data_IF_212575378571
#
_entry.id   IF_212575378571
#
_cell.length_a   1.000
_cell.length_b   1.000
_cell.length_c   1.000
_cell.angle_alpha   90.00
_cell.angle_beta   90.00
_cell.angle_gamma   90.00
#
_symmetry.space_group_name_H-M   'P 1'
#
loop_
_entity.id
_entity.type
_entity.pdbx_description
1 polymer ?
#
# COMPACT_ATOMS: atom_id res chain seq x y z
N UNK A 1 -9.13 -15.00 16.97
CA UNK A 1 -10.27 -14.52 15.58
C UNK A 1 -10.11 -15.85 14.46
N UNK A 2 -11.13 -16.39 14.14
CA UNK A 2 -11.79 -17.65 13.26
C UNK A 2 -10.61 -16.92 11.85
N UNK A 3 -10.28 -17.87 11.23
CA UNK A 3 -9.88 -17.19 9.51
C UNK A 3 -10.44 -16.60 9.07
N UNK A 4 -11.70 -17.57 8.85
CA UNK A 4 -13.18 -17.39 8.30
C UNK A 4 -13.19 -16.14 8.30
N UNK A 5 -13.52 -15.20 9.57
CA UNK A 5 -13.88 -13.90 9.65
C UNK A 5 -13.15 -12.93 9.29
N UNK A 6 -11.30 -13.33 8.98
CA UNK A 6 -10.72 -12.67 8.36
C UNK A 6 -10.98 -12.59 6.96
N UNK A 7 -11.19 -13.42 6.33
CA UNK A 7 -11.46 -13.55 5.03
C UNK A 7 -12.07 -12.67 4.30
N UNK A 8 -13.65 -13.00 4.98
CA UNK A 8 -14.75 -12.41 4.81
C UNK A 8 -14.49 -10.80 4.95
N UNK A 9 -13.64 -9.89 5.87
CA UNK A 9 -13.74 -8.57 6.09
C UNK A 9 -13.15 -8.32 5.03
N UNK A 10 -12.29 -9.20 4.61
CA UNK A 10 -11.08 -8.52 3.74
C UNK A 10 -11.80 -8.77 2.10
N UNK A 11 -12.44 -9.52 2.02
CA UNK A 11 -13.08 -9.33 0.74
C UNK A 11 -14.34 -8.59 0.08
N UNK A 12 -14.75 -7.70 1.58
CA UNK A 12 -15.58 -6.57 1.66
C UNK A 12 -14.54 -5.23 1.34
N UNK A 13 -13.35 -5.48 2.19
CA UNK A 13 -12.65 -4.23 1.87
C UNK A 13 -12.14 -3.90 0.85
N UNK A 14 -11.39 -4.90 0.19
CA UNK A 14 -10.90 -5.04 -1.40
C UNK A 14 -11.73 -4.01 -2.46
N UNK A 15 -13.35 -4.64 -2.68
CA UNK A 15 -13.46 -3.91 -3.53
C UNK A 15 -14.28 -2.96 -2.98
N UNK A 16 -14.32 -1.96 -1.51
CA UNK A 16 -14.61 -0.93 -1.10
C UNK A 16 -13.53 0.14 -1.45
N UNK A 17 -11.99 -0.47 -1.36
CA UNK A 17 -11.39 0.51 -1.35
C UNK A 17 -10.72 0.90 -3.20
N UNK A 18 -11.37 -0.30 -4.09
CA UNK A 18 -11.47 -0.30 -5.29
C UNK A 18 -12.33 1.02 -6.41
N UNK A 19 -13.82 0.60 -5.44
CA UNK A 19 -14.41 1.65 -5.50
C UNK A 19 -14.31 3.28 -5.32
N UNK A 20 -13.76 3.21 -3.80
CA UNK A 20 -13.24 4.43 -3.81
C UNK A 20 -12.40 5.15 -4.47
N UNK A 21 -11.69 4.08 -4.53
CA UNK A 21 -10.33 5.25 -5.23
C UNK A 21 -11.31 5.50 -6.74
N UNK A 22 -11.91 4.67 -7.42
CA UNK A 22 -13.08 4.64 -8.48
C UNK A 22 -13.27 6.03 -8.90
N UNK A 23 -14.06 6.41 -7.46
CA UNK A 23 -14.90 7.29 -7.14
C UNK A 23 -14.24 8.72 -7.01
N UNK A 24 -13.22 8.42 -5.92
CA UNK A 24 -12.27 9.46 -5.62
C UNK A 24 -11.17 10.36 -7.12
N UNK A 25 -11.39 9.09 -8.05
CA UNK A 25 -10.30 9.45 -9.43
C UNK A 25 -11.64 10.14 -10.24
N UNK A 26 -13.29 10.38 -10.46
CA UNK A 26 -14.06 10.42 -11.34
C UNK A 26 -14.41 11.81 -10.93
N UNK A 27 -14.60 12.05 -9.72
CA UNK A 27 -15.06 13.33 -8.93
C UNK A 27 -14.22 14.10 -8.46
N UNK A 28 -12.59 13.77 -8.29
CA UNK A 28 -11.96 14.82 -7.84
C UNK A 28 -11.35 15.87 -8.45
N UNK A 29 -10.50 16.88 -8.17
CA UNK A 29 -9.65 17.44 -8.07
C UNK A 29 -8.22 16.81 -8.50
N UNK A 30 -7.03 17.92 -9.78
CA UNK A 30 -6.07 17.15 -9.93
C UNK A 30 -5.46 16.40 -8.56
N UNK A 31 -5.71 16.94 -7.60
CA UNK A 31 -5.07 16.59 -5.99
C UNK A 31 -5.01 14.75 -6.18
N UNK A 32 -7.19 15.03 -5.60
CA UNK A 32 -7.66 13.47 -5.24
C UNK A 32 -7.42 12.99 -6.65
N UNK A 33 -7.05 13.12 -7.68
CA UNK A 33 -7.09 12.12 -8.80
C UNK A 33 -5.89 11.09 -8.62
N UNK A 34 -4.50 11.95 -8.39
CA UNK A 34 -3.37 11.31 -7.78
C UNK A 34 -3.29 10.76 -6.45
N UNK A 35 -4.27 11.05 -5.57
CA UNK A 35 -4.74 10.17 -4.02
C UNK A 35 -5.51 8.91 -4.09
N UNK A 36 -6.10 8.63 -5.32
CA UNK A 36 -6.97 7.63 -6.10
C UNK A 36 -6.13 6.79 -5.88
N UNK A 37 -4.70 7.00 -6.32
CA UNK A 37 -3.82 5.30 -6.47
C UNK A 37 -3.56 4.53 -4.98
N UNK A 38 -3.90 4.83 -3.99
CA UNK A 38 -3.41 4.56 -2.95
C UNK A 38 -4.80 3.74 -2.48
N UNK A 39 -5.99 3.33 -2.93
CA UNK A 39 -6.97 2.51 -2.92
C UNK A 39 -5.75 0.86 -3.46
N UNK A 40 -5.83 1.45 -4.50
CA UNK A 40 -5.14 -0.03 -5.65
C UNK A 40 -4.14 -0.68 -4.91
N UNK A 41 -3.38 0.34 -4.64
CA UNK A 41 -2.04 -0.43 -3.95
C UNK A 41 -2.30 -1.21 -2.47
N UNK A 42 -3.39 -0.62 -1.50
CA UNK A 42 -3.79 -1.40 -0.44
C UNK A 42 -4.36 -2.44 -0.99
N UNK A 43 -5.70 -2.21 -1.76
CA UNK A 43 -6.38 -3.35 -2.19
C UNK A 43 -5.57 -4.56 -2.39
N UNK A 44 -4.30 -4.50 -3.25
CA UNK A 44 -3.75 -4.86 -3.85
C UNK A 44 -2.84 -5.50 -3.32
N UNK A 45 -2.49 -5.04 -2.06
CA UNK A 45 -1.31 -5.54 -1.40
C UNK A 45 -1.98 -6.33 -0.20
N UNK A 46 -3.38 -6.46 0.11
CA UNK A 46 -4.35 -7.29 0.72
C UNK A 46 -4.73 -8.58 -0.02
N UNK A 47 -5.26 -8.60 -1.35
CA UNK A 47 -5.46 -9.46 -2.01
C UNK A 47 -3.96 -10.67 -2.05
N UNK A 48 -2.88 -9.85 -2.39
CA UNK A 48 -1.15 -10.09 -2.71
C UNK A 48 -1.15 -11.47 -0.70
N UNK A 49 -1.38 -10.24 -0.12
CA UNK A 49 -1.55 -11.32 1.42
C UNK A 49 -2.53 -12.77 1.17
N UNK A 50 -3.58 -11.95 0.90
CA UNK A 50 -4.71 -13.38 0.79
C UNK A 50 -3.90 -14.46 0.15
N UNK A 51 -3.63 -14.66 -1.00
CA UNK A 51 -3.37 -15.49 -1.84
C UNK A 51 -2.24 -16.17 -1.15
N UNK A 52 -1.46 -15.66 -0.61
CA UNK A 52 -0.37 -16.57 0.43
C UNK A 52 -1.05 -17.27 1.79
N UNK A 53 -2.17 -16.42 2.22
CA UNK A 53 -2.29 -17.25 3.80
C UNK A 53 -3.58 -17.96 2.97
N UNK A 54 -4.34 -18.17 2.44
CA UNK A 54 -5.41 -19.15 1.55
C UNK A 54 -4.51 -20.19 0.77
N UNK A 55 -3.72 -20.38 0.03
CA UNK A 55 -2.91 -21.23 -0.33
C UNK A 55 -2.65 -22.14 0.97
N UNK A 56 -2.51 -21.38 1.95
CA UNK A 56 -1.74 -22.45 3.14
C UNK A 56 -3.06 -22.65 4.20
N UNK A 57 -3.85 -22.44 3.87
CA UNK A 57 -5.21 -23.03 4.96
C UNK A 57 -5.26 -24.95 5.01
N UNK A 58 -4.33 -25.56 4.40
CA UNK A 58 -4.42 -26.90 4.60
C UNK A 58 -2.60 -27.71 5.24
N UNK A 59 -1.83 -26.77 5.34
CA UNK A 59 -1.06 -26.78 5.31
C UNK A 59 0.00 -26.24 6.95
N UNK A 60 0.71 -27.52 7.64
CA UNK A 60 0.63 -26.87 8.73
C UNK A 60 2.17 -25.58 8.92
N UNK A 61 1.62 -24.70 9.62
CA UNK A 61 3.02 -23.43 9.91
C UNK A 61 3.58 -23.66 10.58
N UNK A 62 4.47 -24.03 9.74
CA UNK A 62 5.99 -24.18 10.34
C UNK A 62 6.77 -23.24 11.16
N UNK A 63 7.25 -23.21 12.53
CA UNK A 63 7.85 -22.31 13.70
C UNK A 63 8.80 -21.39 12.66
N UNK A 64 8.67 -20.55 12.73
CA UNK A 64 9.87 -19.20 12.50
C UNK A 64 10.84 -19.34 13.27
N UNK A 65 11.69 -18.70 12.81
CA UNK A 65 13.09 -18.90 14.34
C UNK A 65 12.76 -17.96 15.09
N UNK A 66 11.30 -17.18 15.39
CA UNK A 66 11.24 -16.36 16.17
C UNK A 66 9.67 -16.21 16.81
N UNK A 67 9.08 -17.77 16.96
CA UNK A 67 7.76 -17.82 17.35
C UNK A 67 6.83 -17.27 16.47
N UNK A 68 6.61 -16.93 15.33
CA UNK A 68 5.80 -16.77 14.38
C UNK A 68 5.58 -18.20 13.44
N UNK A 69 4.34 -18.30 13.70
CA UNK A 69 3.74 -19.58 12.99
C UNK A 69 3.67 -18.86 11.26
N UNK A 70 4.69 -19.21 10.54
CA UNK A 70 4.55 -18.79 9.33
C UNK A 70 3.72 -19.61 7.95
N UNK A 71 3.43 -19.08 6.82
CA UNK A 71 2.69 -20.24 6.23
C UNK A 71 3.98 -20.35 5.08
N UNK A 72 3.71 -21.59 4.84
CA UNK A 72 5.06 -22.50 4.13
C UNK A 72 5.59 -21.77 2.84
N UNK A 73 4.44 -21.29 1.97
CA UNK A 73 4.41 -20.53 0.78
C UNK A 73 5.71 -19.15 1.35
N UNK A 74 5.49 -18.43 2.04
CA UNK A 74 5.91 -17.32 3.12
C UNK A 74 7.41 -18.02 3.28
N UNK A 75 7.88 -18.64 3.82
CA UNK A 75 9.15 -19.62 3.72
C UNK A 75 10.00 -19.64 2.42
N UNK A 76 9.32 -20.34 1.65
CA UNK A 76 9.80 -20.61 0.58
C UNK A 76 9.90 -19.52 -0.56
N UNK A 77 9.14 -18.34 -0.27
CA UNK A 77 9.53 -16.80 -0.97
C UNK A 77 10.36 -16.18 -0.35
N UNK A 78 10.77 -16.16 1.00
CA UNK A 78 11.33 -15.67 1.72
C UNK A 78 13.24 -15.16 1.06
N UNK A 79 13.63 -16.27 0.55
CA UNK A 79 14.84 -15.63 -0.57
C UNK A 79 14.55 -14.71 -1.39
N UNK A 80 13.58 -15.15 -2.08
CA UNK A 80 12.62 -14.05 -3.74
C UNK A 80 11.87 -12.53 -3.07
N UNK A 81 11.82 -12.67 -1.61
CA UNK A 81 11.11 -11.44 -1.18
C UNK A 81 11.61 -10.06 -1.15
N UNK A 82 13.20 -9.33 -1.10
CA UNK A 82 13.28 -8.37 -1.53
C UNK A 82 13.06 -7.98 -3.05
N UNK A 83 13.45 -9.07 -3.77
CA UNK A 83 13.18 -9.20 -5.15
C UNK A 83 11.40 -8.65 -6.00
N UNK A 84 10.91 -9.16 -4.99
CA UNK A 84 9.34 -9.23 -5.27
C UNK A 84 8.94 -8.03 -4.88
N UNK A 85 9.25 -7.25 -3.83
CA UNK A 85 9.29 -6.54 -3.11
C UNK A 85 9.76 -5.04 -3.82
N UNK A 86 11.03 -5.29 -4.42
CA UNK A 86 11.54 -3.99 -5.21
C UNK A 86 11.17 -4.07 -6.94
N UNK A 87 10.61 -5.40 -6.97
CA UNK A 87 9.75 -4.98 -8.69
C UNK A 87 8.50 -4.47 -8.44
N UNK A 88 7.82 -4.63 -7.22
CA UNK A 88 6.74 -4.15 -6.81
C UNK A 88 6.80 -2.69 -6.62
N UNK A 89 7.67 -2.43 -6.32
CA UNK A 89 7.61 -0.95 -5.82
C UNK A 89 8.08 -0.39 -6.86
N UNK A 90 9.07 -0.64 -7.60
CA UNK A 90 9.42 0.22 -9.33
C UNK A 90 8.19 0.29 -9.88
N UNK A 91 7.09 -0.96 -10.04
CA UNK A 91 5.83 -1.09 -10.53
C UNK A 91 5.12 0.19 -10.54
N UNK A 92 4.56 0.27 -9.31
CA UNK A 92 4.29 1.27 -8.15
C UNK A 92 4.77 2.94 -8.38
N UNK A 93 6.21 2.96 -8.33
CA UNK A 93 6.60 4.10 -7.92
C UNK A 93 6.79 5.00 -9.55
N UNK A 94 6.81 4.30 -10.20
CA UNK A 94 6.93 5.15 -12.07
C UNK A 94 5.73 6.10 -12.01
N UNK A 95 4.74 5.46 -11.89
CA UNK A 95 3.55 6.44 -11.85
C UNK A 95 3.22 7.30 -10.73
N UNK A 96 3.72 7.35 -9.81
CA UNK A 96 3.12 8.16 -8.65
C UNK A 96 4.37 9.73 -9.11
N UNK A 97 5.15 9.24 -9.90
CA UNK A 97 5.70 10.90 -10.56
C UNK A 97 5.04 11.47 -11.15
N UNK A 98 4.90 13.27 -10.87
CA UNK A 98 4.04 13.91 -10.89
C UNK A 98 4.77 13.97 -12.56
N UNK A 99 5.30 13.92 -13.42
CA UNK A 99 5.65 14.13 -14.48
C UNK A 99 4.61 13.05 -15.71
N UNK A 100 4.19 11.89 -14.95
CA UNK A 100 3.00 10.97 -15.46
C UNK A 100 1.63 11.42 -15.22
N UNK A 101 1.20 12.20 -14.70
CA UNK A 101 0.31 12.93 -14.42
C UNK A 101 -0.21 13.35 -15.76
N UNK A 102 0.74 14.40 -16.41
CA UNK A 102 0.95 15.43 -17.65
C UNK A 102 0.18 14.10 -18.62
N UNK A 103 0.54 12.82 -18.68
CA UNK A 103 0.33 12.10 -19.46
C UNK A 103 -1.23 11.53 -19.07
N UNK A 104 -1.40 11.48 -18.31
CA UNK A 104 -3.04 10.80 -17.79
C UNK A 104 -4.29 11.57 -17.96
N UNK A 105 -3.77 13.15 -17.89
CA UNK A 105 -4.73 14.28 -18.45
C UNK A 105 -5.18 14.31 -20.03
N UNK A 106 -3.79 13.41 -21.09
CA UNK A 106 -4.16 13.48 -22.17
C UNK A 106 -4.51 12.90 -22.37
N UNK A 107 -4.26 11.36 -22.00
CA UNK A 107 -5.20 10.15 -22.43
C UNK A 107 -5.81 9.42 -21.12
N UNK A 108 -6.95 9.37 -21.07
CA UNK A 108 -7.74 8.39 -19.89
C UNK A 108 -7.31 6.52 -19.54
N UNK A 109 -6.51 6.31 -21.45
CA UNK A 109 -5.78 5.07 -21.03
C UNK A 109 -4.02 5.04 -19.93
N UNK A 110 -3.79 6.15 -19.95
CA UNK A 110 -2.72 6.20 -19.87
C UNK A 110 -3.17 5.88 -18.05
N UNK A 111 -4.51 6.14 -17.04
CA UNK A 111 -5.07 6.17 -16.47
C UNK A 111 -5.32 4.48 -15.68
N UNK A 112 -6.14 3.82 -16.66
CA UNK A 112 -6.38 2.58 -16.64
C UNK A 112 -4.79 1.72 -16.15
N UNK A 113 -3.87 1.92 -17.04
CA UNK A 113 -2.63 1.60 -17.22
C UNK A 113 -1.88 1.43 -15.63
N UNK A 114 -1.99 3.13 -15.23
CA UNK A 114 -1.39 2.86 -13.49
C UNK A 114 -2.33 2.15 -12.79
N UNK A 115 -3.56 2.73 -13.13
CA UNK A 115 -4.31 1.66 -11.39
C UNK A 115 -4.30 0.48 -11.54
N UNK A 116 -3.63 0.03 -12.81
CA UNK A 116 -3.43 -1.90 -13.11
C UNK A 116 -1.99 -2.12 -12.03
N UNK A 117 -1.17 -0.93 -12.91
CA UNK A 117 0.20 -1.40 -12.35
C UNK A 117 -0.12 -0.71 -10.47
N UNK A 118 -0.15 -0.06 -10.01
CA UNK A 118 -0.48 0.17 -8.83
C UNK A 118 -0.76 -1.12 -8.27
N UNK A 119 -2.53 -1.72 -8.68
CA UNK A 119 -3.05 -2.80 -7.76
C UNK A 119 -1.95 -4.12 -7.76
N UNK A 120 -0.98 -4.20 -9.23
CA UNK A 120 -0.52 -5.37 -9.24
C UNK A 120 0.80 -5.48 -8.18
N UNK A 121 1.47 -3.87 -8.51
CA UNK A 121 2.62 -3.49 -7.88
C UNK A 121 2.61 -3.95 -5.78
N UNK A 122 0.92 -3.23 -5.44
CA UNK A 122 0.89 -4.02 -4.16
C UNK A 122 0.25 -4.97 -4.25
N UNK A 123 0.17 -6.04 -5.07
CA UNK A 123 -0.28 -7.45 -4.93
C UNK A 123 1.39 -8.12 -4.84
N UNK A 124 2.08 -7.98 -5.58
CA UNK A 124 3.12 -8.49 -5.59
C UNK A 124 4.21 -7.99 -4.09
N UNK A 125 3.95 -6.68 -2.80
CA UNK A 125 4.66 -6.25 -2.01
C UNK A 125 3.60 -7.03 -1.02
N UNK A 126 2.24 -7.69 -1.57
CA UNK A 126 1.64 -8.31 -0.29
C UNK A 126 1.67 -10.10 -0.49
N UNK A 127 2.19 -10.25 -1.79
CA UNK A 127 2.61 -11.57 -1.47
C UNK A 127 3.88 -11.76 -0.72
N UNK A 128 4.58 -10.32 -0.90
CA UNK A 128 5.95 -10.99 -0.09
C UNK A 128 5.65 -10.70 1.57
N UNK A 129 5.07 -9.68 1.93
CA UNK A 129 5.07 -9.47 3.50
C UNK A 129 4.71 -10.79 4.56
N UNK A 130 4.04 -11.77 3.69
CA UNK A 130 3.94 -12.72 4.77
C UNK A 130 5.61 -14.12 5.01
N UNK A 131 6.40 -13.60 4.23
CA UNK A 131 7.93 -14.37 4.21
C UNK A 131 8.69 -13.51 4.84
N UNK A 132 8.24 -12.22 5.88
CA UNK A 132 9.48 -11.08 6.46
C UNK A 132 9.17 -11.10 7.76
N UNK A 133 10.28 -11.45 8.34
CA UNK A 133 10.23 -11.44 9.95
C UNK A 133 9.74 -10.07 10.16
N UNK A 134 9.27 -9.95 11.89
CA UNK A 134 9.08 -8.61 12.45
C UNK A 134 9.93 -6.95 12.05
N UNK A 135 10.94 -7.71 12.27
CA UNK A 135 11.47 -6.29 12.14
C UNK A 135 11.85 -6.16 10.65
N UNK A 136 11.62 -6.93 9.87
CA UNK A 136 11.31 -6.48 8.35
C UNK A 136 9.94 -6.13 7.83
N UNK A 137 9.23 -6.38 8.49
CA UNK A 137 8.01 -5.30 8.43
C UNK A 137 7.79 -4.52 8.75
N UNK A 138 8.51 -4.10 9.96
CA UNK A 138 8.50 -2.76 10.86
C UNK A 138 9.70 -1.74 9.97
N UNK A 139 10.68 -2.32 9.17
CA UNK A 139 11.46 -1.52 8.44
C UNK A 139 10.67 -0.79 6.83
N UNK A 140 9.87 -2.41 6.25
CA UNK A 140 9.29 -1.93 5.13
C UNK A 140 8.04 -0.81 5.58
N UNK A 141 7.03 -0.89 6.67
CA UNK A 141 5.94 -0.07 6.97
C UNK A 141 6.87 1.23 6.94
N UNK A 142 7.34 1.32 8.13
CA UNK A 142 8.05 2.96 8.07
C UNK A 142 9.11 3.30 6.61
N UNK A 143 9.60 3.11 6.25
CA UNK A 143 9.83 3.19 4.63
C UNK A 143 8.86 3.65 3.59
N UNK A 144 7.55 2.74 4.00
CA UNK A 144 5.91 3.34 3.43
C UNK A 144 5.60 4.59 3.92
N UNK A 145 5.92 4.79 5.83
CA UNK A 145 5.36 5.89 5.35
C UNK A 145 5.94 7.39 5.13
N UNK A 146 7.35 6.59 5.43
CA UNK A 146 8.86 7.53 5.05
C UNK A 146 8.24 8.38 3.65
N UNK A 147 8.26 7.61 2.58
CA UNK A 147 7.91 7.51 1.16
C UNK A 147 6.63 8.39 0.75
N UNK A 148 5.61 8.02 1.62
CA UNK A 148 4.40 9.01 1.32
C UNK A 148 4.78 10.35 2.11
N UNK A 149 5.27 10.85 2.80
CA UNK A 149 5.32 12.19 3.20
C UNK A 149 6.47 12.61 2.03
N UNK A 150 7.81 12.09 2.16
CA UNK A 150 8.10 12.16 0.59
C UNK A 150 7.25 12.73 -0.58
N UNK A 151 6.29 12.06 -0.84
CA UNK A 151 5.38 11.95 -1.91
C UNK A 151 4.74 13.13 -1.56
N UNK A 152 3.95 13.45 -0.40
CA UNK A 152 3.23 14.87 -0.45
C UNK A 152 4.10 15.85 -0.45
N UNK A 153 5.22 15.81 0.21
CA UNK A 153 6.31 17.42 -0.27
C UNK A 153 6.70 17.53 -2.05
N UNK A 154 6.84 16.31 -2.52
CA UNK A 154 7.06 16.03 -3.87
C UNK A 154 5.79 16.64 -4.86
N UNK A 155 4.32 16.48 -4.35
CA UNK A 155 3.41 16.80 -4.74
C UNK A 155 3.38 18.13 -4.48
N UNK A 156 3.72 18.76 -3.08
CA UNK A 156 3.82 20.51 -3.23
C UNK A 156 4.73 21.10 -3.72
N UNK A 157 6.15 20.68 -3.94
CA UNK A 157 6.81 21.08 -4.73
C UNK A 157 6.55 21.49 -6.68
N UNK A 158 5.65 20.29 -6.51
CA UNK A 158 5.57 20.06 -8.17
C UNK A 158 3.69 21.30 -8.44
N UNK A 159 3.35 21.97 -7.20
CA UNK A 159 1.95 22.66 -7.37
C UNK A 159 1.86 23.16 -8.71
N UNK A 160 3.20 23.94 -9.51
CA UNK A 160 2.50 24.26 -10.60
C UNK A 160 1.98 23.53 -12.48
N UNK A 161 2.53 21.74 -11.86
CA UNK A 161 1.88 21.14 -12.86
C UNK A 161 0.45 20.45 -12.84
N UNK A 162 -0.05 21.09 -10.97
CA UNK A 162 -1.53 20.77 -10.91
C UNK A 162 -2.41 21.95 -11.41
N UNK A 163 -2.05 23.01 -11.68
CA UNK A 163 -2.56 24.38 -11.96
C UNK A 163 -3.55 24.70 -10.54
N UNK A 164 -3.11 24.18 -9.45
CA UNK A 164 -3.30 24.85 -8.15
C UNK A 164 -2.36 25.72 -7.21
N UNK A 165 -3.11 26.60 -6.27
CA UNK A 165 -2.35 27.53 -5.39
C UNK A 165 -2.23 26.52 -4.38
N UNK A 166 -0.69 26.95 -4.60
CA UNK A 166 0.08 26.04 -3.34
C UNK A 166 -0.30 26.18 -1.75
N UNK A 167 -0.73 27.10 -1.19
CA UNK A 167 -2.02 27.03 -0.43
C UNK A 167 -2.99 25.77 -0.23
N UNK A 168 -3.78 25.52 -1.42
CA UNK A 168 -4.69 24.71 -1.31
C UNK A 168 -4.27 23.09 -1.42
N UNK A 169 -3.13 22.98 -2.07
CA UNK A 169 -2.13 21.69 -2.50
C UNK A 169 -1.40 21.41 -0.85
N UNK A 170 -1.13 22.55 -0.19
CA UNK A 170 -0.84 22.46 1.69
C UNK A 170 -1.73 21.78 2.12
N UNK A 171 -3.34 22.31 2.15
CA UNK A 171 -4.13 22.00 2.85
C UNK A 171 -4.65 20.60 2.87
N UNK A 172 -4.66 19.99 1.55
CA UNK A 172 -4.23 18.22 1.26
C UNK A 172 -3.45 17.80 1.44
N UNK A 173 -2.58 18.00 1.47
CA UNK A 173 -0.80 17.52 2.01
C UNK A 173 -1.06 17.42 3.85
N UNK A 174 -1.42 18.25 4.28
CA UNK A 174 -1.71 18.28 5.54
C UNK A 174 -3.17 17.68 5.82
N UNK A 175 -4.36 17.51 5.67
CA UNK A 175 -5.03 16.43 5.29
C UNK A 175 -4.45 15.19 5.60
N UNK A 176 -3.87 14.77 4.45
CA UNK A 176 -3.75 13.86 4.43
C UNK A 176 -2.35 12.97 5.64
N UNK A 177 -1.56 14.40 6.03
CA UNK A 177 -0.65 13.64 6.86
C UNK A 177 -1.31 13.84 7.99
N UNK A 178 -2.45 14.12 8.79
CA UNK A 178 -3.02 14.18 9.71
C UNK A 178 -4.11 13.31 9.95
N UNK A 179 -4.85 13.31 9.10
CA UNK A 179 -5.98 11.98 8.85
C UNK A 179 -5.88 10.89 8.18
N UNK A 180 -4.89 10.98 7.65
CA UNK A 180 -4.16 9.36 7.67
C UNK A 180 -2.77 8.63 7.92
N UNK A 181 -2.08 9.45 7.64
CA UNK A 181 -0.36 8.86 7.77
C UNK A 181 0.05 9.18 9.37
N UNK A 182 -0.78 9.95 10.22
CA UNK A 182 -0.80 10.06 11.57
C UNK A 182 -0.95 9.23 12.64
N UNK A 183 -2.46 8.48 11.73
CA UNK A 183 -3.28 7.23 12.22
C UNK A 183 -2.79 6.06 12.16
N UNK A 184 -1.99 5.98 10.68
CA UNK A 184 -1.27 4.78 10.13
C UNK A 184 -0.05 4.61 11.01
N UNK A 185 0.51 5.51 11.52
CA UNK A 185 1.94 5.48 12.11
C UNK A 185 1.75 5.27 13.41
N UNK A 186 0.52 5.54 14.26
CA UNK A 186 -0.10 4.97 15.32
C UNK A 186 -0.30 4.13 16.09
N UNK A 187 -0.75 3.71 14.41
CA UNK A 187 -1.42 1.64 14.64
C UNK A 187 0.12 1.21 14.11
N UNK A 188 1.21 1.75 13.56
CA UNK A 188 2.35 0.76 13.29
C UNK A 188 2.93 0.90 14.70
N UNK A 189 2.75 1.96 15.63
CA UNK A 189 3.36 2.12 17.03
C UNK A 189 2.73 1.24 18.18
N UNK A 190 1.28 1.48 18.05
CA UNK A 190 0.66 0.16 18.78
C UNK A 190 1.21 -1.17 18.47
N UNK A 191 1.19 -1.40 17.31
CA UNK A 191 1.59 -2.89 16.75
C UNK A 191 2.84 -3.65 17.15
N UNK A 192 4.04 -2.33 16.88
CA UNK A 192 5.06 -2.79 17.71
C UNK A 192 4.99 -2.31 19.30
N UNK A 193 4.15 -1.98 19.91
CA UNK A 193 4.94 -1.68 21.50
C UNK A 193 3.65 -2.86 22.00
N UNK A 194 3.00 -3.51 21.19
CA UNK A 194 2.05 -4.70 21.41
C UNK A 194 3.29 -6.09 21.41
N UNK A 195 4.01 -6.20 20.44
CA UNK A 195 4.83 -6.97 20.28
C UNK A 195 6.01 -7.48 20.99
N UNK A 196 6.29 -6.14 21.14
CA UNK A 196 7.89 -6.40 22.53
C UNK A 196 7.06 -6.54 23.66
N UNK A 197 6.11 -6.64 24.25
CA UNK A 197 5.30 -6.53 25.39
C UNK A 197 5.59 -5.32 26.52
N UNK A 198 5.61 -4.29 25.26
CA UNK A 198 5.57 -3.04 25.90
C UNK A 198 4.25 -2.31 27.12
N UNK A 199 3.28 -3.09 26.53
CA UNK A 199 2.17 -2.78 26.40
C UNK A 199 1.28 -3.95 26.08
#
# INVERSE_FOLDING_TARGET
MKMVTIYTVYSVLVPLFLALSLWTYLTGDEILHIMSYQGPIVAGGMLGWMAIMRSNRNRVYAPSVAEELLPIMGLILRKYAPFIIAVGSVIMSVWLLPQYYVLEIKDPTYFVVSFIAELFGGFLVGVAIPSLKFIEKVILYSLGIGMDLFYVYLVYLSAAIFHLPSSEVLNYALAIVFLVKFPEGVALALYIAKRVNMI
#
